data_IF_619519155781
#
_entry.id   IF_619519155781
#
_cell.length_a   1.000
_cell.length_b   1.000
_cell.length_c   1.000
_cell.angle_alpha   90.00
_cell.angle_beta   90.00
_cell.angle_gamma   90.00
#
_symmetry.space_group_name_H-M   'P 1'
#
loop_
_entity.id
_entity.type
_entity.pdbx_description
1 polymer ?
#
# COMPACT_ATOMS: atom_id res chain seq x y z
N UNK A 1 -9.85 42.70 -26.87
CA UNK A 1 -9.10 41.71 -26.98
C UNK A 1 -7.81 41.69 -25.33
N UNK A 2 -8.24 42.13 -24.65
CA UNK A 2 -7.74 41.60 -22.98
C UNK A 2 -8.58 40.75 -22.03
N UNK A 3 -9.51 41.08 -21.96
CA UNK A 3 -10.51 40.12 -21.31
C UNK A 3 -10.64 38.44 -20.98
N UNK A 4 -10.41 37.99 -22.95
CA UNK A 4 -10.38 36.50 -23.22
C UNK A 4 -9.04 36.55 -22.60
N UNK A 5 -7.95 37.15 -22.91
CA UNK A 5 -6.42 36.55 -22.14
C UNK A 5 -6.40 36.67 -20.55
N UNK A 6 -7.12 37.45 -19.64
CA UNK A 6 -7.36 37.72 -18.11
C UNK A 6 -7.94 36.34 -18.07
N UNK A 7 -8.80 35.72 -18.57
CA UNK A 7 -9.63 34.54 -18.40
C UNK A 7 -8.83 33.45 -18.68
N UNK A 8 -8.35 33.30 -19.63
CA UNK A 8 -6.87 31.83 -20.12
C UNK A 8 -6.36 31.87 -18.84
N UNK A 9 -5.78 32.73 -18.56
CA UNK A 9 -4.47 32.56 -17.10
C UNK A 9 -5.27 32.14 -15.67
N UNK A 10 -6.59 32.11 -15.85
CA UNK A 10 -7.44 31.72 -14.22
C UNK A 10 -7.15 30.14 -14.77
N UNK A 11 -7.74 29.96 -16.22
CA UNK A 11 -7.81 28.31 -16.12
C UNK A 11 -6.82 27.36 -16.64
N UNK A 12 -5.51 27.99 -16.66
CA UNK A 12 -4.24 27.47 -16.79
C UNK A 12 -3.62 27.23 -15.22
N UNK A 13 -4.31 28.28 -13.91
CA UNK A 13 -3.86 28.15 -12.81
C UNK A 13 -4.88 27.23 -11.96
N UNK A 14 -6.40 27.05 -12.44
CA UNK A 14 -6.94 26.08 -11.75
C UNK A 14 -6.33 24.43 -12.57
N UNK A 15 -5.90 24.21 -13.72
CA UNK A 15 -5.33 22.77 -14.51
C UNK A 15 -4.22 22.18 -13.72
N UNK A 16 -3.36 23.26 -12.97
CA UNK A 16 -2.12 22.86 -12.22
C UNK A 16 -2.70 22.68 -10.81
N UNK A 17 -3.69 22.87 -10.00
CA UNK A 17 -4.27 22.15 -8.43
C UNK A 17 -4.34 21.16 -8.67
N UNK A 18 -5.12 20.40 -9.87
CA UNK A 18 -5.72 19.21 -10.24
C UNK A 18 -4.55 17.90 -10.43
N UNK A 19 -3.37 18.42 -10.44
CA UNK A 19 -2.05 17.69 -10.36
C UNK A 19 -1.70 17.04 -8.79
N UNK A 20 -2.57 17.49 -7.76
CA UNK A 20 -2.30 16.27 -6.64
C UNK A 20 -2.23 15.21 -6.40
N UNK A 21 -1.17 14.19 -6.71
CA UNK A 21 -0.69 12.87 -6.91
C UNK A 21 -1.35 12.14 -6.47
N UNK A 22 -2.62 11.22 -6.35
CA UNK A 22 -3.02 10.44 -5.79
C UNK A 22 -2.06 8.78 -6.10
N UNK A 23 -0.84 9.35 -5.00
CA UNK A 23 -0.06 7.47 -5.17
C UNK A 23 0.44 7.06 -3.79
N UNK A 24 -0.31 6.17 -3.95
CA UNK A 24 0.39 5.48 -2.58
C UNK A 24 2.28 4.66 -3.04
N UNK A 25 2.97 5.49 -2.66
CA UNK A 25 4.01 4.61 -2.32
C UNK A 25 4.44 3.47 -2.08
N UNK A 26 5.25 2.59 -3.11
CA UNK A 26 5.24 1.29 -2.82
C UNK A 26 7.22 1.52 -2.45
N UNK A 27 6.93 0.57 -0.76
CA UNK A 27 7.86 0.87 -0.25
C UNK A 27 9.14 -0.69 -0.29
N UNK A 28 7.98 -1.78 -0.40
CA UNK A 28 9.03 -3.24 -0.45
C UNK A 28 7.77 -4.45 -0.84
N UNK A 29 8.13 -5.17 -1.97
CA UNK A 29 7.94 -6.54 -2.12
C UNK A 29 8.13 -7.19 -1.33
N UNK A 30 7.44 -8.56 -0.83
CA UNK A 30 7.68 -9.38 -0.08
C UNK A 30 7.38 -10.83 -0.93
N UNK A 31 8.23 -11.44 -1.11
CA UNK A 31 7.90 -13.05 -2.08
C UNK A 31 7.77 -14.31 -1.41
N UNK A 32 7.07 -14.68 -0.94
CA UNK A 32 7.18 -16.06 -0.58
C UNK A 32 6.78 -17.00 -2.01
N UNK A 33 8.20 -18.02 -1.94
CA UNK A 33 7.80 -19.08 -3.13
C UNK A 33 7.42 -20.22 -2.17
N UNK A 34 6.35 -21.04 -2.24
CA UNK A 34 6.27 -22.21 -1.79
C UNK A 34 6.48 -23.29 -2.29
N UNK A 35 7.71 -24.73 -2.18
CA UNK A 35 7.39 -25.95 -2.80
C UNK A 35 5.83 -26.38 -3.28
N UNK A 36 4.82 -26.15 -2.41
CA UNK A 36 4.12 -27.07 -2.61
C UNK A 36 2.72 -25.91 -2.27
N UNK A 37 1.41 -26.10 -2.16
CA UNK A 37 0.40 -25.45 -1.39
C UNK A 37 0.35 -25.31 0.05
N UNK A 38 0.56 -24.37 0.59
CA UNK A 38 0.58 -24.28 1.75
C UNK A 38 -0.78 -24.91 2.24
N UNK A 39 -1.40 -25.65 3.37
CA UNK A 39 -2.79 -26.34 3.81
C UNK A 39 -3.08 -26.03 5.04
N UNK A 40 -2.39 -24.71 5.55
CA UNK A 40 -2.71 -23.96 6.63
C UNK A 40 -2.38 -22.73 6.73
N UNK A 41 -3.14 -21.61 7.56
CA UNK A 41 -2.71 -20.41 7.19
C UNK A 41 -1.36 -19.93 8.33
N UNK A 42 -0.51 -19.72 7.65
CA UNK A 42 0.79 -19.57 8.02
C UNK A 42 1.16 -17.93 8.37
N UNK A 43 1.69 -18.36 9.66
CA UNK A 43 1.85 -16.41 10.35
C UNK A 43 3.69 -16.20 10.15
N UNK A 44 3.55 -14.61 9.27
CA UNK A 44 4.45 -13.87 8.85
C UNK A 44 5.00 -12.94 9.42
N UNK A 45 6.13 -12.50 9.47
CA UNK A 45 6.62 -11.48 10.17
C UNK A 45 8.10 -10.85 9.39
N UNK A 46 8.26 -9.47 9.36
CA UNK A 46 9.34 -8.72 9.05
C UNK A 46 9.61 -8.11 9.71
N UNK A 47 10.67 -7.22 9.44
CA UNK A 47 11.48 -6.16 10.34
C UNK A 47 11.48 -5.25 10.18
N UNK A 48 10.85 -4.12 10.38
CA UNK A 48 10.17 -2.71 9.47
C UNK A 48 11.12 -1.53 9.86
N UNK A 49 12.30 -1.99 10.33
CA UNK A 49 13.42 -0.86 10.98
C UNK A 49 14.21 -0.86 9.90
N UNK A 50 14.45 -2.33 9.40
CA UNK A 50 15.33 -2.40 7.95
C UNK A 50 14.85 -1.85 7.03
N UNK A 51 13.64 -1.28 6.92
CA UNK A 51 12.92 -1.21 5.99
C UNK A 51 12.22 -0.01 5.37
N UNK A 52 11.45 0.53 6.84
CA UNK A 52 10.84 2.23 6.60
C UNK A 52 10.94 2.53 7.67
N UNK A 53 10.62 3.74 7.67
CA UNK A 53 10.83 5.09 8.64
C UNK A 53 8.68 5.86 8.81
N UNK A 54 8.56 5.69 7.70
CA UNK A 54 7.21 6.75 8.19
C UNK A 54 6.15 5.78 9.06
N UNK A 55 5.18 6.64 9.54
CA UNK A 55 4.46 6.23 10.62
C UNK A 55 3.99 4.99 10.42
N UNK A 56 3.09 4.26 11.55
CA UNK A 56 2.56 2.72 11.10
C UNK A 56 1.13 3.50 10.64
N UNK A 57 0.78 4.14 11.09
CA UNK A 57 -0.82 4.86 10.33
C UNK A 57 -1.02 5.08 8.89
N UNK A 58 -0.12 5.42 8.39
CA UNK A 58 0.84 5.07 6.82
C UNK A 58 0.59 4.12 5.96
N UNK A 59 1.09 2.91 6.60
CA UNK A 59 1.42 1.98 6.31
C UNK A 59 0.01 1.16 5.88
N UNK A 60 0.46 0.52 4.48
CA UNK A 60 -0.60 -0.66 4.30
C UNK A 60 0.50 -2.16 3.97
N UNK A 61 -0.46 -3.12 4.02
CA UNK A 61 0.08 -4.12 3.37
C UNK A 61 -0.97 -5.02 2.44
N UNK A 62 -0.50 -5.18 1.32
CA UNK A 62 -1.89 -5.49 -0.29
C UNK A 62 -0.91 -6.98 -0.55
N UNK A 63 -1.39 -7.46 -0.70
CA UNK A 63 -1.57 -9.07 -1.16
C UNK A 63 -1.97 -9.15 -2.60
N UNK A 64 -0.67 -9.07 -3.43
CA UNK A 64 -1.09 -9.04 -5.04
C UNK A 64 -1.57 -10.66 -5.43
N UNK A 65 -2.11 -10.81 -6.31
CA UNK A 65 -2.54 -12.06 -6.89
C UNK A 65 -3.25 -12.00 -8.17
N UNK A 66 -2.14 -11.95 -8.84
CA UNK A 66 -2.27 -11.51 -11.06
C UNK A 66 -2.45 -10.27 -10.60
N UNK A 67 -3.63 -10.01 -11.07
CA UNK A 67 -4.01 -8.27 -10.95
C UNK A 67 -5.14 -7.86 -9.99
N UNK A 68 -5.42 -8.56 -9.22
CA UNK A 68 -6.01 -8.51 -7.93
C UNK A 68 -4.91 -7.86 -7.07
N UNK A 69 -5.25 -6.60 -6.42
CA UNK A 69 -4.72 -6.31 -5.17
C UNK A 69 -5.65 -6.44 -3.94
N UNK A 70 -5.32 -7.19 -2.94
CA UNK A 70 -6.64 -6.82 -1.77
C UNK A 70 -5.76 -6.34 -0.88
N UNK A 71 -6.29 -5.74 0.31
CA UNK A 71 -5.54 -5.31 1.60
C UNK A 71 -5.36 -6.36 2.45
N UNK A 72 -4.62 -6.41 3.37
CA UNK A 72 -4.42 -7.46 3.92
C UNK A 72 -4.45 -7.05 5.53
N UNK A 73 -4.98 -7.53 6.27
CA UNK A 73 -5.03 -6.77 7.88
C UNK A 73 -3.28 -7.18 8.48
N UNK A 74 -2.84 -6.61 9.08
CA UNK A 74 -1.50 -6.77 9.48
C UNK A 74 -1.38 -6.11 10.75
N UNK A 75 -0.48 -6.23 12.15
CA UNK A 75 -0.71 -5.69 13.33
C UNK A 75 0.79 -5.21 13.13
N UNK A 76 1.51 -4.36 14.08
CA UNK A 76 2.76 -3.82 14.44
C UNK A 76 2.95 -4.27 15.86
N UNK A 77 4.11 -4.29 16.16
CA UNK A 77 4.73 -4.98 17.77
C UNK A 77 5.76 -3.42 17.32
N UNK A 78 5.37 -2.60 18.08
CA UNK A 78 6.44 -1.38 18.52
C UNK A 78 7.76 -1.61 19.38
N UNK A 79 8.25 -3.12 19.64
CA UNK A 79 9.45 -3.16 20.23
C UNK A 79 10.35 -2.36 19.54
N UNK A 80 11.60 -3.37 20.10
CA UNK A 80 12.84 -2.74 19.21
C UNK A 80 13.54 -4.62 18.70
N UNK A 81 13.33 -4.37 17.67
CA UNK A 81 12.95 -4.28 16.47
C UNK A 81 11.20 -3.74 16.42
N UNK A 82 10.68 -2.84 15.18
CA UNK A 82 9.44 -2.81 15.13
C UNK A 82 9.05 -3.77 14.34
N UNK A 83 8.17 -4.81 14.79
CA UNK A 83 7.77 -6.04 13.39
C UNK A 83 6.61 -6.09 13.29
N UNK A 84 6.44 -5.76 11.72
CA UNK A 84 5.20 -6.46 11.38
C UNK A 84 4.89 -7.56 10.73
N UNK A 85 3.53 -7.76 11.22
CA UNK A 85 2.84 -9.42 11.25
C UNK A 85 1.87 -9.18 10.82
N UNK A 86 1.20 -10.82 9.93
CA UNK A 86 0.13 -10.76 9.27
C UNK A 86 0.41 -12.67 8.81
N UNK A 87 -1.38 -12.15 8.60
CA UNK A 87 -1.20 -14.45 8.28
C UNK A 87 -1.71 -14.59 6.73
N UNK A 88 -0.82 -15.55 6.09
CA UNK A 88 -0.49 -15.79 4.88
C UNK A 88 -2.00 -16.81 4.32
N UNK A 89 -2.66 -16.53 3.94
CA UNK A 89 -3.68 -17.43 3.67
C UNK A 89 -3.60 -18.38 2.78
N UNK A 90 -4.25 -19.37 3.20
CA UNK A 90 -4.00 -20.96 1.85
C UNK A 90 -4.82 -20.92 0.94
N UNK A 91 -6.24 -19.63 0.26
CA UNK A 91 -7.11 -19.72 -0.61
C UNK A 91 -6.46 -19.02 -1.60
N UNK A 92 -5.23 -18.66 -1.45
CA UNK A 92 -4.71 -18.02 -3.13
C UNK A 92 -5.07 -19.23 -4.31
N UNK A 93 -5.39 -18.53 -5.42
CA UNK A 93 -6.26 -19.21 -6.47
C UNK A 93 -4.66 -20.08 -6.85
N UNK A 94 -3.79 -19.49 -7.13
CA UNK A 94 -2.32 -20.13 -7.52
C UNK A 94 -1.33 -20.23 -6.19
N UNK A 95 -1.74 -20.34 -5.44
CA UNK A 95 -1.13 -21.67 -4.11
C UNK A 95 -0.04 -21.31 -3.56
N UNK A 96 1.10 -21.28 -4.36
CA UNK A 96 2.15 -21.57 -4.83
C UNK A 96 3.45 -20.44 -4.58
N UNK A 97 2.56 -19.39 -5.51
CA UNK A 97 3.38 -17.68 -5.04
C UNK A 97 2.39 -16.61 -4.36
N UNK A 98 3.09 -16.03 -3.29
CA UNK A 98 2.24 -15.18 -2.07
C UNK A 98 3.20 -14.04 -2.01
N UNK A 99 2.60 -12.72 -2.92
CA UNK A 99 3.09 -11.94 -2.96
C UNK A 99 2.43 -10.11 -2.20
N UNK A 100 3.43 -9.65 -1.34
CA UNK A 100 3.17 -8.56 -0.65
C UNK A 100 3.52 -7.45 -0.78
N UNK A 101 2.99 -6.35 -0.73
CA UNK A 101 3.37 -5.44 -0.87
C UNK A 101 3.33 -4.14 0.25
N UNK A 102 4.57 -3.50 1.18
CA UNK A 102 4.00 -2.45 1.85
C UNK A 102 4.00 -1.28 0.89
N UNK A 103 2.74 -0.17 1.44
CA UNK A 103 2.75 0.96 0.29
C UNK A 103 2.85 1.71 1.48
N UNK A 104 3.13 2.75 1.32
CA UNK A 104 2.93 4.46 1.92
C UNK A 104 1.88 4.49 1.54
N UNK A 105 0.36 5.15 2.18
CA UNK A 105 -0.67 5.75 2.22
C UNK A 105 -0.47 7.05 2.33
N UNK A 106 -1.02 8.16 2.25
CA UNK A 106 -0.96 9.40 2.39
C UNK A 106 -2.62 9.90 3.02
N UNK A 107 -2.16 10.38 4.40
CA UNK A 107 -3.11 10.55 5.14
C UNK A 107 -4.07 11.08 4.72
N UNK A 108 -4.62 11.72 3.34
CA UNK A 108 -5.82 12.45 3.00
C UNK A 108 -6.91 11.16 2.53
N UNK A 109 -6.43 10.11 2.34
CA UNK A 109 -7.04 9.46 1.59
C UNK A 109 -7.81 8.04 2.22
N UNK A 110 -7.36 8.00 3.69
CA UNK A 110 -7.42 7.34 4.72
C UNK A 110 -9.07 7.38 5.18
N UNK A 111 -9.62 8.62 5.05
CA UNK A 111 -10.90 8.94 5.95
C UNK A 111 -11.73 8.73 4.61
N UNK A 112 -11.37 8.28 2.97
CA UNK A 112 -12.26 8.33 2.50
C UNK A 112 -13.21 7.11 2.61
N UNK A 113 -12.91 6.05 3.11
CA UNK A 113 -12.99 4.78 2.59
C UNK A 113 -13.67 4.12 3.90
N UNK A 114 -13.74 4.71 5.14
CA UNK A 114 -14.61 4.53 6.32
C UNK A 114 -15.99 5.02 6.69
N UNK A 115 -16.52 5.19 5.13
CA UNK A 115 -17.67 5.89 5.00
C UNK A 115 -18.49 4.59 4.59
#
# INVERSE_FOLDING_TARGET
MKIIIKNISVIIFCFFISYQNIYAQKIVTIDFDFENKIKFETPAKIDLDNITFPPDSLLTLIEISGDKRTATPFQINNGEPRLLHWIINNNVENGLNHVYELVKVDDKNSYSKMK
#
